data_IF_013245285723
#
_entry.id   IF_013245285723
#
_cell.length_a   1.000
_cell.length_b   1.000
_cell.length_c   1.000
_cell.angle_alpha   90.00
_cell.angle_beta   90.00
_cell.angle_gamma   90.00
#
_symmetry.space_group_name_H-M   'P 1'
#
loop_
_entity.id
_entity.type
_entity.pdbx_description
1 polymer ?
#
# COMPACT_ATOMS: atom_id res chain seq x y z
N UNK A 1 -12.70 -5.12 4.86
CA UNK A 1 -13.03 -4.20 4.74
C UNK A 1 -13.13 -3.25 6.06
N UNK A 2 -14.16 -3.80 7.00
CA UNK A 2 -13.99 -2.30 8.68
C UNK A 2 -12.43 -1.84 8.57
N UNK A 3 -11.29 -2.47 8.65
CA UNK A 3 -10.41 -1.40 9.42
C UNK A 3 -10.06 -0.65 8.19
N UNK A 4 -10.39 -1.09 6.91
CA UNK A 4 -9.95 0.48 5.79
C UNK A 4 -10.88 1.48 6.35
N UNK A 5 -12.47 1.35 6.25
CA UNK A 5 -13.37 2.56 6.81
C UNK A 5 -12.79 3.14 7.96
N UNK A 6 -12.13 2.61 8.79
CA UNK A 6 -11.80 3.09 9.77
C UNK A 6 -10.29 4.34 9.48
N UNK A 7 -9.46 3.38 9.49
CA UNK A 7 -8.29 4.19 8.44
C UNK A 7 -8.72 5.08 7.49
N UNK A 8 -9.65 5.02 6.91
CA UNK A 8 -10.02 5.62 5.54
C UNK A 8 -10.61 7.09 6.34
N UNK A 9 -11.42 7.32 6.97
CA UNK A 9 -12.03 8.25 8.06
C UNK A 9 -11.02 9.06 8.73
N UNK A 10 -10.33 8.15 8.90
CA UNK A 10 -9.04 9.13 10.17
C UNK A 10 -8.02 9.90 9.03
N UNK A 11 -7.84 8.84 7.67
CA UNK A 11 -6.63 9.86 7.08
C UNK A 11 -7.48 10.56 5.34
N UNK A 12 -9.01 11.19 6.03
CA UNK A 12 -9.62 11.92 5.27
C UNK A 12 -10.24 11.31 3.95
N UNK A 13 -10.34 10.16 3.37
CA UNK A 13 -10.43 9.23 2.57
C UNK A 13 -11.66 8.37 2.22
N UNK A 14 -12.87 8.58 3.22
CA UNK A 14 -13.59 8.05 3.37
C UNK A 14 -14.65 7.88 2.08
N UNK A 15 -14.96 8.84 1.52
CA UNK A 15 -15.73 8.85 0.37
C UNK A 15 -15.00 7.35 -0.52
N UNK A 16 -13.96 7.73 -1.14
CA UNK A 16 -13.23 6.97 -2.08
C UNK A 16 -13.35 5.56 -1.67
N UNK A 17 -12.77 5.38 -0.52
CA UNK A 17 -13.04 4.26 0.18
C UNK A 17 -14.21 3.39 0.23
N UNK A 18 -15.26 3.98 0.47
CA UNK A 18 -16.71 3.16 0.30
C UNK A 18 -17.54 3.09 -0.74
N UNK A 19 -16.70 3.74 -2.26
CA UNK A 19 -16.57 3.32 -3.55
C UNK A 19 -15.80 2.25 -3.72
N UNK A 20 -14.87 2.22 -3.28
CA UNK A 20 -13.44 1.05 -3.53
C UNK A 20 -14.25 -0.25 -3.22
N UNK A 21 -14.56 -0.38 -1.54
CA UNK A 21 -14.95 -1.31 -0.69
C UNK A 21 -15.96 -2.11 -0.98
N UNK A 22 -17.46 -1.27 -1.83
CA UNK A 22 -18.36 -1.49 -2.21
C UNK A 22 -18.03 -2.16 -3.48
N UNK A 23 -16.81 -1.47 -4.34
CA UNK A 23 -16.44 -2.30 -5.81
C UNK A 23 -15.87 -3.15 -5.46
N UNK A 24 -15.32 -3.78 -4.49
CA UNK A 24 -14.66 -4.97 -4.18
C UNK A 24 -15.54 -6.05 -3.88
N UNK A 25 -16.72 -5.54 -3.50
CA UNK A 25 -17.55 -6.67 -2.74
C UNK A 25 -18.91 -7.15 -3.48
N UNK A 26 -18.64 -6.63 -5.04
CA UNK A 26 -19.80 -6.82 -5.97
C UNK A 26 -18.65 -7.52 -7.38
N UNK A 27 -19.26 -7.95 -8.02
CA UNK A 27 -19.03 -8.22 -9.86
C UNK A 27 -18.45 -7.23 -9.89
N UNK A 28 -16.91 -7.45 -10.76
CA UNK A 28 -16.65 -6.46 -12.05
C UNK A 28 -17.83 -6.40 -12.61
N UNK A 29 -18.39 -4.64 -13.20
CA UNK A 29 -19.36 -4.32 -13.95
C UNK A 29 -18.66 -3.89 -15.38
N UNK A 30 -17.38 -4.13 -15.93
CA UNK A 30 -16.74 -4.32 -16.83
C UNK A 30 -16.78 -5.56 -17.61
N UNK A 31 -17.54 -5.59 -19.07
CA UNK A 31 -17.29 -6.78 -19.57
C UNK A 31 -16.41 -6.51 -21.04
N UNK A 32 -16.08 -7.95 -20.81
CA UNK A 32 -14.78 -8.09 -22.35
C UNK A 32 -15.43 -9.22 -23.16
N UNK A 33 -16.29 -9.29 -24.03
CA UNK A 33 -16.85 -10.47 -24.85
C UNK A 33 -15.88 -10.71 -25.76
N UNK A 34 -15.72 -12.13 -25.63
CA UNK A 34 -14.61 -12.38 -27.04
C UNK A 34 -14.29 -12.17 -28.08
N UNK A 35 -15.73 -11.48 -28.82
CA UNK A 35 -15.88 -11.12 -30.40
C UNK A 35 -15.86 -9.95 -30.25
N UNK A 36 -15.34 -9.14 -28.74
CA UNK A 36 -15.37 -7.46 -29.14
C UNK A 36 -13.83 -6.88 -28.53
N UNK A 37 -13.05 -7.39 -27.83
CA UNK A 37 -12.32 -7.47 -26.92
C UNK A 37 -11.61 -6.32 -26.84
N UNK A 38 -11.27 -6.13 -28.40
CA UNK A 38 -10.10 -4.74 -28.82
C UNK A 38 -11.27 -3.93 -28.20
N UNK A 39 -12.58 -3.17 -29.04
CA UNK A 39 -13.57 -2.29 -28.77
C UNK A 39 -13.64 -2.27 -27.16
N UNK A 40 -13.97 -3.11 -26.00
CA UNK A 40 -13.93 -3.38 -24.61
C UNK A 40 -12.68 -2.63 -24.19
N UNK A 41 -11.65 -3.12 -24.61
CA UNK A 41 -10.47 -2.18 -23.92
C UNK A 41 -10.26 -1.26 -24.27
N UNK A 42 -10.39 -0.71 -25.71
CA UNK A 42 -10.73 1.06 -25.81
C UNK A 42 -10.86 1.73 -25.04
N UNK A 43 -12.88 1.60 -24.88
CA UNK A 43 -13.73 1.74 -23.96
C UNK A 43 -13.28 1.35 -22.10
N UNK A 44 -12.73 0.64 -22.09
CA UNK A 44 -12.25 0.80 -20.89
C UNK A 44 -11.10 1.70 -20.46
N UNK A 45 -9.87 2.27 -21.08
CA UNK A 45 -9.06 2.76 -20.85
C UNK A 45 -9.30 3.83 -20.01
N UNK A 46 -10.80 4.87 -20.84
CA UNK A 46 -11.44 5.89 -20.13
C UNK A 46 -11.06 5.61 -18.41
N UNK A 47 -11.17 4.83 -17.73
CA UNK A 47 -11.23 3.95 -16.36
C UNK A 47 -9.80 3.89 -15.89
N UNK A 48 -9.05 3.91 -16.99
CA UNK A 48 -7.58 3.10 -16.61
C UNK A 48 -7.03 4.17 -15.38
N UNK A 49 -6.42 3.68 -14.10
CA UNK A 49 -5.24 4.59 -13.68
C UNK A 49 -4.16 3.74 -13.62
N UNK A 50 -2.67 4.67 -14.03
CA UNK A 50 -1.61 3.88 -14.46
C UNK A 50 -0.70 3.45 -13.09
N UNK A 51 -1.03 3.98 -12.03
CA UNK A 51 -0.64 3.66 -10.88
C UNK A 51 -1.58 2.45 -9.95
N UNK A 52 -2.92 2.71 -9.70
CA UNK A 52 -3.60 1.64 -9.11
C UNK A 52 -4.87 1.72 -9.39
N UNK A 53 -5.26 0.57 -9.70
CA UNK A 53 -6.48 -0.16 -10.35
C UNK A 53 -8.08 0.04 -9.15
N UNK A 54 -7.51 0.37 -8.11
CA UNK A 54 -8.40 0.70 -6.97
C UNK A 54 -8.80 1.97 -7.33
N UNK A 55 -8.10 2.89 -7.96
CA UNK A 55 -8.33 4.49 -8.48
C UNK A 55 -8.89 4.27 -9.50
N UNK A 56 -8.86 3.24 -10.84
CA UNK A 56 -10.02 2.89 -11.52
C UNK A 56 -11.51 2.76 -11.26
N UNK A 57 -11.80 2.05 -10.14
CA UNK A 57 -13.04 2.00 -9.80
C UNK A 57 -13.84 3.39 -9.32
N UNK A 58 -12.72 4.07 -8.46
CA UNK A 58 -13.39 5.54 -8.31
C UNK A 58 -13.37 5.96 -9.96
N UNK A 59 -12.58 6.08 -10.83
CA UNK A 59 -12.79 6.75 -12.17
C UNK A 59 -14.44 6.18 -12.87
N UNK A 60 -14.41 5.20 -12.65
CA UNK A 60 -15.64 4.68 -13.05
C UNK A 60 -16.84 4.36 -12.48
N UNK A 61 -17.04 5.00 -11.31
CA UNK A 61 -17.82 5.37 -9.97
C UNK A 61 -18.22 6.80 -10.68
N UNK A 62 -17.10 7.73 -10.99
CA UNK A 62 -17.36 8.88 -10.92
C UNK A 62 -18.36 9.20 -12.48
N UNK A 63 -17.63 8.24 -13.36
CA UNK A 63 -18.85 8.15 -14.95
C UNK A 63 -19.64 7.73 -14.71
N UNK A 64 -19.87 6.35 -13.76
CA UNK A 64 -21.99 5.88 -13.93
C UNK A 64 -22.66 6.73 -13.13
N UNK A 65 -21.76 7.38 -12.27
CA UNK A 65 -22.55 8.68 -11.40
C UNK A 65 -23.12 10.16 -12.46
N UNK A 66 -21.92 10.30 -13.23
CA UNK A 66 -22.25 11.53 -14.55
C UNK A 66 -22.99 10.54 -14.88
N UNK A 67 -23.13 9.65 -15.78
CA UNK A 67 -24.19 9.34 -16.87
C UNK A 67 -25.64 9.26 -15.93
N UNK A 68 -25.87 8.56 -14.74
CA UNK A 68 -26.58 8.89 -13.66
C UNK A 68 -27.67 9.78 -13.82
N UNK A 69 -26.76 11.08 -13.06
CA UNK A 69 -27.44 12.23 -12.95
C UNK A 69 -27.64 13.01 -14.42
N UNK A 70 -27.42 12.81 -15.33
CA UNK A 70 -27.51 13.38 -17.43
C UNK A 70 -28.23 12.41 -18.05
N UNK A 71 -28.69 11.13 -17.15
CA UNK A 71 -29.91 10.28 -18.56
C UNK A 71 -30.91 11.15 -18.40
N UNK A 72 -31.86 10.53 -20.02
CA UNK A 72 -32.75 11.03 -20.42
C UNK A 72 -33.77 10.21 -19.57
N UNK A 73 -33.38 8.79 -19.81
CA UNK A 73 -34.55 7.95 -19.59
C UNK A 73 -33.65 6.77 -18.80
N UNK A 74 -34.19 5.72 -18.45
CA UNK A 74 -33.28 4.50 -17.69
C UNK A 74 -33.10 3.55 -18.76
N UNK A 75 -33.76 3.52 -20.17
CA UNK A 75 -33.26 3.28 -21.20
C UNK A 75 -31.80 3.54 -22.11
N UNK A 76 -31.99 4.92 -22.05
CA UNK A 76 -30.66 5.70 -22.64
C UNK A 76 -29.53 4.95 -21.30
N UNK A 77 -29.81 5.52 -19.74
CA UNK A 77 -29.17 4.81 -19.28
C UNK A 77 -28.52 3.27 -19.68
N UNK A 78 -28.91 2.37 -19.88
CA UNK A 78 -28.25 1.09 -19.79
C UNK A 78 -27.91 1.47 -21.31
N UNK A 79 -28.26 1.66 -22.66
CA UNK A 79 -28.03 1.62 -23.87
C UNK A 79 -26.63 2.45 -24.05
N UNK A 80 -26.19 3.68 -22.66
CA UNK A 80 -24.89 4.06 -22.73
C UNK A 80 -23.92 3.25 -21.73
N UNK A 81 -24.56 2.81 -21.47
CA UNK A 81 -23.84 1.04 -20.37
C UNK A 81 -23.03 0.27 -21.53
N UNK A 82 -24.09 -0.60 -22.07
CA UNK A 82 -23.67 -1.03 -23.09
C UNK A 82 -22.87 -1.02 -23.81
N UNK A 83 -22.80 0.55 -24.81
CA UNK A 83 -22.11 1.08 -25.90
C UNK A 83 -20.42 1.77 -24.90
N UNK A 84 -20.36 1.03 -23.52
CA UNK A 84 -19.45 0.89 -22.85
C UNK A 84 -18.48 -0.33 -22.38
N UNK A 85 -19.16 -1.07 -22.78
CA UNK A 85 -19.20 -2.97 -22.44
C UNK A 85 -19.38 -2.62 -20.79
N UNK A 86 -20.18 -2.29 -20.26
CA UNK A 86 -20.49 -2.07 -18.69
C UNK A 86 -21.98 -2.90 -18.52
N UNK A 87 -22.00 -3.63 -17.54
CA UNK A 87 -22.89 -4.05 -17.37
C UNK A 87 -23.52 -3.67 -16.32
N UNK A 88 -24.96 -3.13 -16.60
CA UNK A 88 -26.16 -2.02 -15.56
C UNK A 88 -26.42 -3.09 -14.58
N UNK A 89 -26.70 -4.10 -14.67
CA UNK A 89 -27.02 -4.79 -13.38
C UNK A 89 -26.15 -4.82 -11.99
N UNK A 90 -25.13 -5.37 -12.37
CA UNK A 90 -23.79 -5.03 -11.40
C UNK A 90 -22.97 -3.49 -11.36
N UNK A 91 -23.29 -2.60 -12.12
CA UNK A 91 -23.59 -1.19 -11.48
C UNK A 91 -24.37 -0.58 -10.49
N UNK A 92 -25.64 -1.18 -10.80
CA UNK A 92 -26.70 -0.65 -9.72
C UNK A 92 -26.33 -1.87 -8.73
N UNK A 93 -25.83 -2.98 -8.57
CA UNK A 93 -25.90 -3.89 -7.00
C UNK A 93 -24.75 -2.78 -6.44
N UNK A 94 -23.58 -2.66 -7.20
CA UNK A 94 -22.41 -1.85 -6.89
C UNK A 94 -22.94 -0.76 -5.86
N UNK A 95 -24.10 0.29 -6.53
CA UNK A 95 -24.45 1.03 -6.13
C UNK A 95 -25.43 1.15 -4.61
N UNK A 96 -25.99 0.08 -4.68
CA UNK A 96 -26.87 -0.16 -3.58
C UNK A 96 -25.82 -0.45 -2.39
N UNK A 97 -24.39 -1.58 -2.44
CA UNK A 97 -23.95 -2.01 -1.49
C UNK A 97 -23.08 -0.86 -1.28
N UNK A 98 -22.59 0.26 -1.95
CA UNK A 98 -22.14 1.77 -1.79
C UNK A 98 -23.74 2.20 -1.07
N UNK A 99 -24.40 2.40 -0.96
CA UNK A 99 -25.24 3.07 -0.23
C UNK A 99 -25.77 2.58 1.26
N UNK A 100 -25.71 1.10 1.14
CA UNK A 100 -25.87 0.37 2.24
C UNK A 100 -24.53 1.15 3.54
N UNK A 101 -23.02 0.43 2.78
CA UNK A 101 -22.23 1.16 3.69
C UNK A 101 -22.41 2.85 4.09
N UNK A 102 -22.02 3.63 3.07
CA UNK A 102 -22.90 4.89 3.34
C UNK A 102 -23.69 5.09 4.62
N UNK A 103 -24.82 4.45 4.66
CA UNK A 103 -25.85 4.36 5.83
C UNK A 103 -25.67 4.02 6.63
N UNK A 104 -24.65 2.59 6.76
CA UNK A 104 -23.87 2.32 8.52
C UNK A 104 -23.10 2.99 8.40
N UNK A 105 -22.02 4.08 7.99
CA UNK A 105 -20.59 5.19 8.35
C UNK A 105 -21.07 6.28 8.95
N UNK A 106 -22.83 6.86 8.21
CA UNK A 106 -23.74 8.07 8.19
C UNK A 106 -24.55 7.57 10.21
N UNK A 107 -24.74 6.12 10.18
CA UNK A 107 -25.67 5.71 12.01
C UNK A 107 -24.04 5.88 12.45
N UNK A 108 -22.73 5.65 12.50
CA UNK A 108 -22.01 5.99 13.33
C UNK A 108 -21.34 7.02 13.50
N UNK A 109 -22.21 8.41 12.89
CA UNK A 109 -21.66 9.64 12.92
C UNK A 109 -20.47 10.21 12.10
N UNK A 110 -20.03 9.12 10.98
CA UNK A 110 -18.64 9.70 10.18
C UNK A 110 -19.31 10.63 9.09
N UNK A 111 -18.51 11.36 8.52
CA UNK A 111 -18.66 12.01 7.89
C UNK A 111 -17.33 12.27 6.88
N UNK A 112 -18.37 11.71 5.15
CA UNK A 112 -17.49 11.45 4.06
C UNK A 112 -16.63 13.37 4.29
N UNK A 113 -15.30 13.41 3.39
CA UNK A 113 -14.21 13.81 2.85
C UNK A 113 -14.94 14.88 1.91
N UNK A 114 -14.64 17.11 2.00
CA UNK A 114 -15.29 17.55 1.51
C UNK A 114 -14.10 17.83 0.30
N UNK A 115 -13.01 17.10 0.70
CA UNK A 115 -11.91 17.45 -0.55
C UNK A 115 -11.52 15.82 -0.79
N UNK A 116 -11.16 15.88 -2.33
CA UNK A 116 -10.67 14.07 -3.12
C UNK A 116 -9.59 13.75 -2.00
N UNK A 117 -9.41 12.35 -1.70
CA UNK A 117 -8.17 12.22 -0.69
C UNK A 117 -7.14 11.89 -1.92
N UNK A 118 -6.04 12.08 -1.21
CA UNK A 118 -4.55 12.11 -1.63
C UNK A 118 -4.66 10.10 -1.96
N UNK A 119 -3.16 10.28 -3.13
CA UNK A 119 -3.15 9.18 -3.68
C UNK A 119 -2.80 8.27 -2.25
N UNK A 120 -1.27 8.59 -1.39
CA UNK A 120 -0.86 8.01 -0.35
C UNK A 120 -1.94 7.83 0.51
N UNK A 121 -3.25 8.34 0.95
CA UNK A 121 -4.31 8.45 2.27
C UNK A 121 -5.04 7.80 1.90
N UNK A 122 -5.32 7.24 0.68
CA UNK A 122 -6.64 6.24 0.28
C UNK A 122 -5.28 4.99 -0.10
N UNK A 123 -4.41 4.72 -0.64
CA UNK A 123 -3.70 3.19 -0.53
C UNK A 123 -3.23 2.97 1.28
N UNK A 124 -2.98 3.97 1.99
CA UNK A 124 -2.16 3.56 3.54
C UNK A 124 -3.55 2.78 4.21
N UNK A 125 -5.38 3.50 3.27
CA UNK A 125 -6.27 3.07 4.01
C UNK A 125 -6.88 1.77 3.80
N UNK A 126 -6.27 1.48 2.61
CA UNK A 126 -6.19 0.41 1.61
C UNK A 126 -5.70 -0.85 2.29
N UNK A 127 -4.05 -0.53 2.53
CA UNK A 127 -3.30 -1.25 2.80
C UNK A 127 -3.34 -1.95 4.64
N UNK A 128 -4.68 -1.23 5.30
CA UNK A 128 -4.49 -1.49 6.74
C UNK A 128 -5.46 -2.93 7.02
N UNK A 129 -6.16 -3.31 5.64
CA UNK A 129 -7.15 -4.17 5.51
C UNK A 129 -5.93 -5.06 4.47
N UNK A 130 -5.27 -4.80 3.86
CA UNK A 130 -4.43 -5.26 2.80
C UNK A 130 -3.12 -6.26 2.93
N UNK A 131 -2.93 -5.45 3.94
CA UNK A 131 -0.96 -5.78 4.78
C UNK A 131 -0.40 -7.48 4.20
N UNK A 132 -1.48 -8.53 4.11
CA UNK A 132 -1.55 -9.58 3.78
C UNK A 132 -0.80 -10.09 2.43
N UNK A 133 -1.30 -8.91 1.60
CA UNK A 133 -1.51 -9.10 0.12
C UNK A 133 -0.66 -8.38 -0.75
N UNK A 134 0.86 -7.64 0.15
CA UNK A 134 1.49 -6.56 -0.18
C UNK A 134 2.34 -7.99 -1.39
N UNK A 135 3.14 -7.05 -2.47
CA UNK A 135 4.72 -8.17 -2.84
C UNK A 135 5.76 -7.00 -2.87
N UNK A 136 6.53 -7.40 -2.52
CA UNK A 136 8.43 -7.21 -3.08
C UNK A 136 8.70 -7.82 -4.65
N UNK A 137 8.85 -7.13 -5.54
CA UNK A 137 9.46 -7.20 -6.91
C UNK A 137 10.41 -8.34 -6.36
N UNK A 138 10.73 -9.36 -6.79
CA UNK A 138 11.30 -10.31 -6.91
C UNK A 138 12.75 -10.27 -8.17
N UNK A 139 13.92 -10.27 -7.65
CA UNK A 139 15.14 -11.01 -8.95
C UNK A 139 14.71 -11.20 -10.19
N UNK A 140 13.78 -12.54 -9.91
CA UNK A 140 13.35 -13.45 -10.85
C UNK A 140 12.07 -12.41 -11.75
N UNK A 141 12.26 -12.33 -13.19
CA UNK A 141 11.68 -11.58 -13.69
C UNK A 141 9.97 -12.15 -13.78
N UNK A 142 9.23 -10.49 -13.31
CA UNK A 142 7.89 -10.42 -13.20
C UNK A 142 7.26 -11.33 -12.39
N UNK A 143 8.19 -11.52 -11.08
CA UNK A 143 7.72 -12.10 -9.81
C UNK A 143 7.15 -11.16 -9.22
N UNK A 144 6.49 -11.15 -7.66
CA UNK A 144 6.39 -10.58 -6.97
C UNK A 144 6.79 -11.75 -5.90
N UNK A 145 7.41 -11.36 -4.40
CA UNK A 145 7.59 -11.66 -3.75
C UNK A 145 6.63 -11.56 -2.47
N UNK A 146 5.65 -12.02 -1.79
CA UNK A 146 4.16 -11.40 -1.23
C UNK A 146 4.91 -12.27 0.08
N UNK A 147 3.45 -12.52 1.29
CA UNK A 147 3.35 -13.12 2.63
C UNK A 147 4.06 -14.15 2.70
N UNK A 148 4.61 -14.67 3.89
CA UNK A 148 4.99 -16.17 3.48
C UNK A 148 5.48 -16.70 3.15
N UNK A 149 5.83 -15.97 1.91
CA UNK A 149 7.04 -16.57 0.58
C UNK A 149 6.26 -17.04 -0.81
N UNK A 150 5.13 -16.48 -0.49
CA UNK A 150 4.18 -16.59 -1.56
C UNK A 150 4.68 -15.80 -3.30
N UNK A 151 4.78 -15.96 -4.23
CA UNK A 151 5.33 -16.10 -5.52
C UNK A 151 4.35 -15.33 -6.32
N UNK A 152 3.78 -14.72 -6.75
CA UNK A 152 3.00 -14.07 -7.57
C UNK A 152 3.19 -13.33 -8.85
N UNK A 153 2.41 -13.45 -9.64
CA UNK A 153 2.67 -12.40 -10.90
C UNK A 153 1.38 -11.26 -10.55
N UNK A 154 1.59 -10.71 -11.76
CA UNK A 154 0.30 -9.50 -11.48
C UNK A 154 -0.65 -10.03 -12.79
N UNK A 155 -2.13 -10.42 -12.85
CA UNK A 155 -2.49 -10.74 -13.70
C UNK A 155 -2.07 -9.96 -14.74
N UNK A 156 -2.45 -11.48 -16.42
CA UNK A 156 -2.20 -10.39 -17.56
C UNK A 156 -2.81 -9.03 -17.97
N UNK A 157 -4.51 -8.94 -17.36
CA UNK A 157 -5.18 -8.09 -17.91
C UNK A 157 -5.12 -6.27 -17.40
N UNK A 158 -3.82 -6.62 -16.01
CA UNK A 158 -3.48 -5.28 -15.15
C UNK A 158 -2.85 -4.60 -16.31
N UNK A 159 -3.54 -3.25 -16.20
CA UNK A 159 -2.61 -2.12 -16.80
C UNK A 159 -1.29 -1.72 -16.20
N UNK A 160 -0.82 -2.85 -14.83
CA UNK A 160 0.41 -2.39 -13.91
C UNK A 160 1.07 -3.53 -14.24
N UNK A 161 0.86 -4.16 -14.93
CA UNK A 161 1.47 -5.33 -15.52
C UNK A 161 3.11 -5.14 -15.45
N UNK A 162 3.33 -4.14 -16.37
CA UNK A 162 5.14 -3.64 -16.99
C UNK A 162 5.26 -2.72 -16.27
N UNK A 163 4.34 -2.10 -15.31
CA UNK A 163 5.06 -0.30 -14.84
C UNK A 163 4.60 -0.62 -13.08
N UNK A 164 4.20 -1.76 -12.81
CA UNK A 164 3.75 -1.65 -11.17
C UNK A 164 4.71 -1.37 -9.78
N UNK A 165 6.05 -0.86 -10.20
CA UNK A 165 7.40 -0.20 -9.79
C UNK A 165 7.57 -1.53 -8.57
N UNK A 166 8.46 -1.72 -7.17
CA UNK A 166 8.90 -2.29 -6.57
C UNK A 166 7.89 -3.23 -5.68
N UNK A 167 7.20 -2.12 -5.48
CA UNK A 167 6.27 -2.46 -3.85
C UNK A 167 4.91 -2.16 -4.49
N UNK A 168 3.91 -3.54 -4.49
CA UNK A 168 3.03 -3.62 -4.64
C UNK A 168 1.83 -4.07 -3.55
N UNK A 169 0.20 -4.03 -3.58
CA UNK A 169 -0.72 -4.72 -2.95
C UNK A 169 -1.98 -4.83 -3.83
N UNK A 170 -2.37 -5.77 -3.57
CA UNK A 170 -3.18 -6.66 -4.15
C UNK A 170 -4.46 -6.61 -3.48
N UNK A 171 -5.63 -6.29 -4.38
CA UNK A 171 -7.07 -6.91 -3.40
C UNK A 171 -7.12 -8.44 -2.93
N UNK A 172 -7.29 -8.85 -4.13
CA UNK A 172 -6.98 -10.44 -3.77
C UNK A 172 -5.47 -11.14 -4.48
N UNK A 173 -4.91 -12.33 -4.21
CA UNK A 173 -4.39 -13.11 -4.64
C UNK A 173 -5.06 -14.34 -5.17
N UNK A 174 -5.33 -14.77 -6.46
CA UNK A 174 -6.08 -15.91 -6.95
C UNK A 174 -4.88 -16.50 -7.94
N UNK A 175 -5.37 -18.07 -7.28
CA UNK A 175 -4.46 -19.33 -7.79
C UNK A 175 -5.26 -19.92 -9.46
N UNK A 176 -4.71 -19.78 -10.38
CA UNK A 176 -5.41 -20.68 -11.52
C UNK A 176 -4.57 -21.63 -12.22
N UNK A 177 -3.69 -21.09 -13.02
CA UNK A 177 -2.47 -22.34 -13.67
C UNK A 177 -1.28 -21.52 -12.70
N UNK A 178 -1.44 -20.43 -12.14
CA UNK A 178 -0.16 -19.55 -11.30
C UNK A 178 -1.23 -18.91 -10.48
N UNK A 179 -0.33 -17.84 -9.75
CA UNK A 179 -0.40 -17.73 -8.61
C UNK A 179 -0.78 -15.86 -9.12
N UNK A 180 -1.76 -15.43 -9.49
CA UNK A 180 -1.78 -13.98 -9.91
C UNK A 180 -2.41 -13.07 -8.71
N UNK A 181 -1.73 -11.60 -8.10
CA UNK A 181 -2.66 -10.70 -7.89
C UNK A 181 -3.64 -9.87 -8.70
N UNK A 182 -4.56 -9.68 -8.48
CA UNK A 182 -6.24 -8.90 -8.82
C UNK A 182 -6.17 -8.02 -8.58
N UNK A 183 -6.47 -6.52 -8.93
CA UNK A 183 -6.44 -4.94 -8.52
C UNK A 183 -5.40 -4.48 -8.15
N UNK A 184 -4.38 -4.63 -8.38
CA UNK A 184 -3.26 -3.95 -8.14
C UNK A 184 -2.91 -2.41 -7.73
N UNK A 185 -2.55 -2.44 -6.89
CA UNK A 185 -2.02 -0.93 -6.87
C UNK A 185 -0.39 -0.78 -6.71
N UNK A 186 0.42 0.46 -7.20
CA UNK A 186 1.70 0.47 -6.15
C UNK A 186 1.97 1.01 -4.95
N UNK A 187 2.48 0.94 -3.84
CA UNK A 187 2.92 0.97 -2.70
C UNK A 187 3.97 1.29 -2.45
N UNK A 188 4.46 2.06 -1.51
CA UNK A 188 6.14 2.39 -0.62
C UNK A 188 6.15 1.52 0.29
N UNK A 189 7.30 1.68 0.63
CA UNK A 189 8.03 0.71 2.03
C UNK A 189 7.17 1.40 3.20
N UNK A 190 7.69 2.69 2.94
CA UNK A 190 7.24 3.47 4.39
C UNK A 190 6.16 3.46 4.44
N UNK A 191 4.95 3.26 3.74
CA UNK A 191 3.67 2.54 4.30
C UNK A 191 3.28 1.64 5.29
N UNK A 192 3.76 0.35 4.58
CA UNK A 192 3.87 -0.58 5.10
C UNK A 192 4.47 -0.63 6.67
N UNK A 193 5.45 -0.15 7.15
CA UNK A 193 6.23 0.29 7.93
C UNK A 193 4.92 0.77 9.04
N UNK A 194 4.31 2.28 8.68
CA UNK A 194 4.02 2.60 9.43
C UNK A 194 2.27 2.07 9.59
N UNK A 195 1.69 1.75 9.01
CA UNK A 195 -0.02 1.00 8.50
C UNK A 195 0.66 -0.39 9.45
N UNK A 196 1.65 -1.55 9.24
CA UNK A 196 1.57 -2.58 9.72
C UNK A 196 2.74 -2.29 11.16
N UNK A 197 2.84 -1.14 11.95
CA UNK A 197 4.03 -1.23 12.59
C UNK A 197 3.79 -2.25 13.72
N UNK A 198 2.52 -2.62 14.20
CA UNK A 198 2.13 -3.79 15.33
C UNK A 198 2.29 -4.71 14.81
N UNK A 199 3.07 -5.40 13.56
CA UNK A 199 3.15 -6.55 13.24
C UNK A 199 4.30 -6.32 12.14
N UNK A 200 4.90 -5.61 12.64
CA UNK A 200 6.60 -5.29 11.72
C UNK A 200 7.58 -6.12 12.92
N UNK A 201 8.50 -7.24 12.36
CA UNK A 201 9.85 -7.90 13.45
C UNK A 201 10.88 -7.03 13.07
N UNK A 202 11.40 -6.15 14.04
CA UNK A 202 13.15 -5.83 13.67
C UNK A 202 13.81 -6.76 14.43
N UNK A 203 14.93 -6.61 13.76
CA UNK A 203 16.47 -7.56 14.21
C UNK A 203 17.35 -6.21 13.89
N UNK A 204 18.13 -6.81 15.21
CA UNK A 204 19.35 -5.18 15.01
C UNK A 204 20.15 -6.02 14.83
N UNK A 205 21.39 -5.74 13.91
CA UNK A 205 22.82 -6.06 13.93
C UNK A 205 23.95 -5.48 14.08
N UNK A 206 25.43 -5.54 14.13
CA UNK A 206 26.67 -5.70 13.42
C UNK A 206 26.62 -3.86 14.64
N UNK A 207 26.01 -3.96 15.67
CA UNK A 207 26.31 -2.94 17.17
C UNK A 207 27.87 -2.44 17.01
N UNK A 208 28.37 -1.02 16.74
CA UNK A 208 29.85 -1.01 16.67
C UNK A 208 29.77 1.13 16.91
N UNK A 209 30.80 1.03 17.38
CA UNK A 209 31.15 2.63 17.73
C UNK A 209 31.76 3.09 16.29
N UNK A 210 30.86 4.33 16.21
CA UNK A 210 31.13 5.47 15.20
C UNK A 210 31.76 6.68 15.37
N UNK A 211 33.35 7.01 15.71
CA UNK A 211 33.81 7.60 15.92
C UNK A 211 33.50 9.27 15.03
N UNK A 212 32.95 9.41 14.06
CA UNK A 212 32.34 10.55 13.29
C UNK A 212 31.09 11.08 13.93
N UNK A 213 29.95 10.26 14.30
CA UNK A 213 28.57 10.56 15.19
C UNK A 213 29.22 10.28 16.87
N UNK A 214 29.76 9.88 17.12
CA UNK A 214 30.03 9.94 18.72
C UNK A 214 29.26 9.01 19.18
N UNK A 215 28.66 8.32 18.50
CA UNK A 215 27.28 7.38 19.11
C UNK A 215 27.82 5.55 18.81
N UNK A 216 27.13 4.62 19.49
CA UNK A 216 27.09 3.36 18.88
C UNK A 216 26.09 3.36 18.21
N UNK A 217 26.54 3.35 16.91
CA UNK A 217 25.28 2.84 15.62
C UNK A 217 25.10 1.00 15.58
N UNK A 218 24.34 1.09 14.79
CA UNK A 218 23.64 -0.16 14.47
C UNK A 218 22.81 0.02 13.12
N UNK A 219 22.58 -1.69 12.78
CA UNK A 219 21.81 -1.92 11.84
C UNK A 219 20.32 -2.54 11.97
N UNK A 220 19.43 -1.87 11.56
CA UNK A 220 17.83 -2.53 11.58
C UNK A 220 17.47 -3.07 10.16
N UNK A 221 17.07 -4.56 10.36
CA UNK A 221 16.52 -5.05 9.30
C UNK A 221 15.12 -5.37 10.06
N UNK A 222 13.85 -4.78 8.94
CA UNK A 222 12.39 -4.93 9.10
C UNK A 222 11.57 -5.72 8.76
N UNK A 223 10.53 -6.42 8.79
CA UNK A 223 9.79 -7.66 8.22
C UNK A 223 8.67 -7.73 8.50
N UNK A 224 7.90 -7.57 7.56
CA UNK A 224 6.23 -8.22 7.79
C UNK A 224 6.41 -9.58 6.59
N UNK A 225 5.28 -10.76 7.66
CA UNK A 225 4.87 -12.24 7.30
C UNK A 225 6.18 -12.73 6.40
N UNK A 226 7.53 -12.69 7.06
CA UNK A 226 8.73 -12.89 6.14
C UNK A 226 8.95 -12.22 4.95
N UNK A 227 8.01 -10.88 4.64
CA UNK A 227 8.73 -10.03 3.15
C UNK A 227 9.90 -9.14 4.12
N UNK A 228 10.86 -8.92 3.66
CA UNK A 228 11.76 -8.15 4.09
C UNK A 228 11.45 -6.79 3.46
N UNK A 229 10.87 -5.64 4.48
CA UNK A 229 10.32 -4.16 4.11
C UNK A 229 12.04 -3.66 4.00
N UNK A 230 12.61 -3.32 4.95
CA UNK A 230 14.32 -2.96 5.01
C UNK A 230 15.14 -3.69 5.58
N UNK A 231 15.91 -3.90 4.00
CA UNK A 231 17.19 -4.95 4.57
C UNK A 231 18.11 -4.38 5.78
N UNK A 232 18.39 -3.09 5.41
CA UNK A 232 19.54 -2.39 6.51
C UNK A 232 19.37 -1.08 6.41
N UNK A 233 19.11 -0.68 7.79
CA UNK A 233 18.90 1.10 8.00
C UNK A 233 20.10 1.18 8.99
N UNK A 234 20.54 1.98 9.29
CA UNK A 234 21.16 2.70 10.57
C UNK A 234 20.24 3.34 11.03
N UNK A 235 20.85 2.63 12.20
CA UNK A 235 20.00 3.09 13.70
C UNK A 235 21.06 3.66 14.53
N UNK A 236 20.34 4.55 15.49
CA UNK A 236 21.39 5.16 17.30
C UNK A 236 20.74 3.80 17.66
N UNK A 237 21.80 2.57 17.86
CA UNK A 237 21.77 2.02 19.26
C UNK A 237 21.57 2.20 20.39
N UNK A 238 22.17 3.25 21.40
CA UNK A 238 22.74 3.78 22.85
C UNK A 238 21.23 3.52 23.32
N UNK A 239 20.05 4.08 22.84
CA UNK A 239 18.75 3.96 23.45
C UNK A 239 17.76 2.53 23.30
N UNK A 240 18.43 1.81 22.41
CA UNK A 240 18.05 0.36 22.23
C UNK A 240 18.49 -0.69 23.41
N UNK A 241 19.74 -0.84 23.72
CA UNK A 241 20.18 -1.29 24.28
C UNK A 241 21.84 -0.40 25.34
N UNK A 242 21.41 -0.17 26.24
CA UNK A 242 22.43 1.43 26.89
C UNK A 242 23.53 0.32 27.59
N UNK A 243 23.42 -0.67 28.26
CA UNK A 243 24.40 -2.15 28.51
C UNK A 243 25.22 -1.89 27.69
N UNK A 244 24.89 -2.68 26.62
CA UNK A 244 25.85 -3.04 25.42
C UNK A 244 26.48 -1.92 24.89
N UNK A 245 25.89 -0.90 24.52
CA UNK A 245 26.40 0.17 24.26
C UNK A 245 27.45 0.95 24.71
N UNK A 246 27.05 0.73 26.19
CA UNK A 246 28.19 1.10 27.45
C UNK A 246 29.48 0.41 26.83
N UNK A 247 29.23 -0.90 26.92
CA UNK A 247 30.23 -2.05 26.54
C UNK A 247 30.99 -1.24 25.35
N UNK A 248 30.60 -1.49 24.19
CA UNK A 248 30.83 -1.01 23.03
C UNK A 248 31.88 0.43 22.82
N UNK A 249 31.06 1.31 23.63
CA UNK A 249 31.74 2.87 23.78
C UNK A 249 33.43 2.26 24.10
N UNK A 250 33.09 1.42 25.68
CA UNK A 250 34.76 1.53 26.71
C UNK A 250 35.70 1.00 25.46
N UNK A 251 35.00 -0.13 24.74
CA UNK A 251 36.26 -1.28 24.34
C UNK A 251 37.10 -0.82 22.64
N UNK A 252 35.82 -0.23 21.85
CA UNK A 252 35.94 0.22 20.80
C UNK A 252 36.15 2.36 20.65
N UNK A 253 35.67 2.70 21.43
CA UNK A 253 35.58 4.07 21.76
C UNK A 253 37.22 4.80 22.52
N UNK A 254 37.20 3.96 23.57
CA UNK A 254 37.93 4.74 25.06
C UNK A 254 39.10 4.03 24.78
N UNK A 255 39.02 2.03 24.54
CA UNK A 255 40.61 1.68 24.68
C UNK A 255 41.10 1.30 23.05
N UNK A 256 40.41 1.56 22.15
CA UNK A 256 40.63 1.59 20.87
C UNK A 256 41.32 3.09 19.78
N UNK A 257 41.21 4.09 21.00
CA UNK A 257 41.15 5.48 20.60
C UNK A 257 40.94 6.18 19.60
N UNK A 258 39.33 5.40 19.24
CA UNK A 258 38.68 5.95 18.19
C UNK A 258 38.02 7.12 18.54
N UNK A 259 38.10 8.02 19.44
CA UNK A 259 37.29 9.51 19.78
C UNK A 259 38.05 10.24 19.30
N UNK A 260 37.31 11.20 18.61
CA UNK A 260 37.57 12.74 18.12
C UNK A 260 38.82 13.25 18.49
N UNK A 261 39.52 13.54 18.13
CA UNK A 261 40.68 14.64 19.10
C UNK A 261 40.02 15.85 19.34
N UNK A 262 38.97 16.57 18.73
CA UNK A 262 38.33 18.14 18.88
C UNK A 262 37.43 17.82 20.25
N UNK A 263 36.71 16.75 20.00
CA UNK A 263 35.87 15.45 21.29
C UNK A 263 36.48 15.83 22.66
N UNK A 264 37.97 15.08 22.66
CA UNK A 264 38.99 14.57 23.52
C UNK A 264 39.23 15.80 24.28
N UNK A 265 39.82 17.19 23.75
CA UNK A 265 40.04 18.59 24.33
C UNK A 265 38.85 19.16 25.22
N UNK A 266 37.80 18.71 24.90
CA UNK A 266 36.47 18.98 25.87
C UNK A 266 36.45 18.82 27.08
N UNK A 267 37.46 17.23 27.47
CA UNK A 267 36.97 16.30 28.04
C UNK A 267 38.56 15.94 28.80
N UNK A 268 38.94 17.03 29.58
CA UNK A 268 40.07 16.22 30.54
C UNK A 268 40.71 15.32 30.57
N UNK A 269 39.58 14.37 31.17
CA UNK A 269 40.00 13.10 31.62
C UNK A 269 40.66 12.31 30.34
N UNK A 270 40.30 12.58 29.55
CA UNK A 270 40.20 11.94 28.18
C UNK A 270 41.97 12.09 27.50
N UNK A 271 42.52 13.10 28.02
CA UNK A 271 43.83 13.58 27.79
C UNK A 271 44.83 12.63 29.12
N UNK A 272 44.69 11.84 29.54
CA UNK A 272 45.28 11.32 31.21
C UNK A 272 45.22 10.25 30.75
N UNK A 273 45.01 9.11 29.77
CA UNK A 273 44.80 8.01 29.63
C UNK A 273 45.80 8.12 28.12
#
# INVERSE_FOLDING_TARGET
IGRMLVAARDLGCLTEMLIIAAGLSTQDPRERPQESQQAADEKHKLFVDEKSEFLSWVKLWNWFKNAVDHKKSNKSLVDTCHAHFLSYLRLREWREVHGQLHAMVTELGWKENGIPGTYDAIHMALLSGLLGNIGCKSDESGYYLGARGIRYLIHPSSPLQKKAGKWIMAAEITETTRLFGRCVARIESDWIEKVGAHLIKRQYFDAHWEKRSMQVSGWERTTLYGVVINPKRRIHYGPLAPAESREIFIRQGLVSEEIDEAFAKRWPFFLHN
#
